data_IF_978608269839
#
_entry.id   IF_978608269839
#
_cell.length_a   1.000
_cell.length_b   1.000
_cell.length_c   1.000
_cell.angle_alpha   90.00
_cell.angle_beta   90.00
_cell.angle_gamma   90.00
#
_symmetry.space_group_name_H-M   'P 1'
#
loop_
_entity.id
_entity.type
_entity.pdbx_description
1 polymer ?
#
# COMPACT_ATOMS: atom_id res chain seq x y z
N UNK A 1 2.64 -82.07 -27.77
CA UNK A 1 0.91 -82.31 -27.53
C UNK A 1 1.20 -81.32 -26.03
N UNK A 2 -0.29 -81.34 -26.17
CA UNK A 2 -1.11 -80.56 -24.41
C UNK A 2 -0.20 -79.79 -23.58
N UNK A 3 -1.08 -78.66 -23.36
CA UNK A 3 -2.04 -77.29 -23.79
C UNK A 3 -1.78 -76.80 -22.33
N UNK A 4 -2.38 -75.85 -22.38
CA UNK A 4 -3.47 -74.61 -22.06
C UNK A 4 -3.25 -73.27 -21.97
N UNK A 5 -3.73 -72.42 -22.92
CA UNK A 5 -5.06 -72.06 -22.55
C UNK A 5 -5.00 -71.37 -21.48
N UNK A 6 -5.45 -69.90 -21.34
CA UNK A 6 -6.74 -69.42 -22.37
C UNK A 6 -6.67 -67.72 -21.95
N UNK A 7 -7.97 -67.15 -23.10
CA UNK A 7 -8.72 -66.34 -23.10
C UNK A 7 -8.57 -64.68 -22.77
N UNK A 8 -8.68 -64.00 -23.48
CA UNK A 8 -9.30 -62.58 -23.67
C UNK A 8 -9.00 -61.48 -22.70
N UNK A 9 -9.22 -60.31 -23.16
CA UNK A 9 -10.30 -59.48 -24.00
C UNK A 9 -9.45 -57.92 -24.73
N UNK A 10 -9.88 -57.82 -25.56
CA UNK A 10 -10.27 -56.64 -25.75
C UNK A 10 -9.98 -55.32 -24.87
N UNK A 11 -9.21 -54.64 -25.67
CA UNK A 11 -8.64 -53.14 -24.86
C UNK A 11 -8.96 -51.97 -26.26
N UNK A 12 -10.50 -51.14 -25.87
CA UNK A 12 -10.55 -50.31 -26.57
C UNK A 12 -9.11 -49.50 -26.91
N UNK A 13 -9.63 -48.50 -28.27
CA UNK A 13 -8.94 -47.51 -28.46
C UNK A 13 -9.21 -46.15 -27.72
N UNK A 14 -8.15 -46.18 -26.72
CA UNK A 14 -8.55 -44.63 -25.29
C UNK A 14 -7.29 -43.97 -26.49
N UNK A 15 -7.72 -42.81 -27.33
CA UNK A 15 -7.22 -41.63 -27.49
C UNK A 15 -6.81 -40.82 -26.40
N UNK A 16 -5.10 -40.70 -25.87
CA UNK A 16 -4.94 -39.95 -25.28
C UNK A 16 -5.27 -38.48 -25.33
N UNK A 17 -5.92 -37.72 -24.82
CA UNK A 17 -6.17 -36.57 -24.54
C UNK A 17 -4.96 -36.07 -23.89
N UNK A 18 -3.94 -35.47 -24.70
CA UNK A 18 -2.49 -34.39 -23.63
C UNK A 18 -3.22 -33.65 -22.97
N UNK A 19 -3.19 -33.67 -21.71
CA UNK A 19 -3.75 -32.39 -20.88
C UNK A 19 -2.25 -31.48 -20.80
N UNK A 20 -2.23 -30.18 -21.34
CA UNK A 20 -1.30 -29.76 -21.18
C UNK A 20 -1.39 -28.78 -19.96
N UNK A 21 -0.54 -29.15 -19.26
CA UNK A 21 -0.07 -28.73 -17.64
C UNK A 21 0.61 -27.47 -17.92
N UNK A 22 0.68 -26.54 -18.95
CA UNK A 22 1.84 -25.02 -19.14
C UNK A 22 0.71 -23.98 -19.30
N UNK A 23 -0.30 -23.89 -18.34
CA UNK A 23 -1.12 -22.57 -18.38
C UNK A 23 -0.76 -22.29 -17.13
N UNK A 24 -0.01 -21.06 -16.71
CA UNK A 24 0.39 -20.02 -15.74
C UNK A 24 -1.05 -19.81 -15.47
N UNK A 25 -1.26 -20.68 -14.14
CA UNK A 25 -2.78 -20.24 -13.72
C UNK A 25 -3.59 -18.99 -13.63
N UNK A 26 -3.07 -17.68 -13.30
CA UNK A 26 -3.61 -16.67 -13.50
C UNK A 26 -2.38 -15.63 -14.72
N UNK A 27 -2.87 -15.30 -15.87
CA UNK A 27 -2.09 -14.32 -16.66
C UNK A 27 -2.04 -12.86 -15.54
N UNK A 28 -0.56 -12.64 -14.84
CA UNK A 28 -0.98 -11.42 -14.43
C UNK A 28 -1.14 -9.74 -15.24
N UNK A 29 -1.77 -9.00 -14.69
CA UNK A 29 -1.82 -8.19 -15.78
C UNK A 29 -0.56 -7.15 -16.03
N UNK A 30 -0.51 -6.35 -16.46
CA UNK A 30 0.58 -5.37 -16.91
C UNK A 30 1.05 -4.48 -15.94
N UNK A 31 0.10 -4.24 -15.11
CA UNK A 31 0.21 -3.28 -13.87
C UNK A 31 0.82 -4.48 -13.02
N UNK A 32 0.32 -5.47 -12.35
CA UNK A 32 0.78 -6.52 -11.43
C UNK A 32 2.12 -7.10 -12.11
N UNK A 33 2.58 -7.28 -13.07
CA UNK A 33 4.34 -6.96 -13.45
C UNK A 33 4.52 -6.05 -12.90
N UNK A 34 4.44 -4.94 -13.43
CA UNK A 34 5.34 -4.00 -12.72
C UNK A 34 5.41 -3.68 -11.21
N UNK A 35 4.31 -4.37 -10.85
CA UNK A 35 4.79 -4.59 -9.23
C UNK A 35 5.13 -5.42 -8.93
N UNK A 36 5.30 -6.84 -8.84
CA UNK A 36 6.24 -8.09 -9.20
C UNK A 36 7.52 -7.46 -9.44
N UNK A 37 8.02 -6.65 -10.26
CA UNK A 37 9.41 -6.01 -10.91
C UNK A 37 9.63 -5.29 -10.10
N UNK A 38 9.50 -3.83 -9.86
CA UNK A 38 9.36 -3.10 -8.28
C UNK A 38 9.73 -3.75 -7.35
N UNK A 39 9.35 -5.05 -6.55
CA UNK A 39 9.25 -5.59 -5.42
C UNK A 39 10.64 -6.28 -5.90
N UNK A 40 10.77 -7.13 -6.78
CA UNK A 40 12.27 -7.79 -7.71
C UNK A 40 13.29 -6.92 -7.13
N UNK A 41 13.58 -5.42 -7.42
CA UNK A 41 14.43 -4.44 -7.50
C UNK A 41 14.32 -4.13 -6.20
N UNK A 42 14.23 -3.92 -5.41
CA UNK A 42 13.47 -3.70 -3.76
C UNK A 42 14.53 -4.93 -3.00
N UNK A 43 14.53 -5.99 -3.33
CA UNK A 43 14.87 -7.07 -3.13
C UNK A 43 16.25 -7.33 -3.27
N UNK A 44 16.46 -6.85 -4.60
CA UNK A 44 18.00 -7.05 -5.49
C UNK A 44 18.97 -5.85 -4.29
N UNK A 45 18.31 -4.97 -4.43
CA UNK A 45 19.45 -4.05 -3.62
C UNK A 45 19.52 -3.81 -2.01
N UNK A 46 18.72 -4.20 -1.47
CA UNK A 46 18.74 -5.01 -0.19
C UNK A 46 20.03 -5.85 0.15
N UNK A 47 20.14 -7.13 -0.97
CA UNK A 47 21.24 -7.90 -1.16
C UNK A 47 22.44 -7.69 -1.53
N UNK A 48 22.61 -6.59 -2.43
CA UNK A 48 23.99 -5.83 -2.98
C UNK A 48 24.89 -5.15 -2.18
N UNK A 49 24.77 -4.83 -0.55
CA UNK A 49 24.64 -4.01 0.24
C UNK A 49 25.30 -3.17 -0.18
N UNK A 50 25.05 -1.91 -1.13
CA UNK A 50 25.01 -0.90 -0.91
C UNK A 50 24.19 -0.14 -0.62
N UNK A 51 24.43 0.40 0.87
CA UNK A 51 24.36 1.46 1.29
C UNK A 51 23.64 2.79 1.07
N UNK A 52 22.74 3.09 -0.54
CA UNK A 52 21.94 3.85 -0.69
C UNK A 52 20.87 3.67 0.24
N UNK A 53 20.48 4.31 1.35
CA UNK A 53 19.74 4.44 2.17
C UNK A 53 18.52 5.19 1.01
N UNK A 54 17.50 4.44 0.90
CA UNK A 54 16.32 4.71 -0.23
C UNK A 54 15.60 5.54 1.27
N UNK A 55 15.20 6.38 1.19
CA UNK A 55 14.51 7.34 1.80
C UNK A 55 12.92 6.17 1.72
N UNK A 56 12.93 5.61 2.46
CA UNK A 56 11.22 4.75 2.54
C UNK A 56 9.62 5.97 2.39
N UNK A 57 10.11 7.16 2.26
CA UNK A 57 9.42 8.64 2.13
C UNK A 57 9.61 9.48 1.05
N UNK A 58 10.35 8.73 -0.21
CA UNK A 58 10.37 9.50 -1.56
C UNK A 58 8.91 10.08 -1.73
N UNK A 59 8.57 11.23 -1.40
CA UNK A 59 7.34 11.69 -2.38
C UNK A 59 6.82 11.06 -3.44
N UNK A 60 5.80 10.05 -3.65
CA UNK A 60 4.92 9.39 -4.42
C UNK A 60 4.75 10.49 -5.58
N UNK A 61 5.49 11.57 -6.51
CA UNK A 61 5.08 12.18 -7.17
C UNK A 61 4.21 11.48 -7.68
N UNK A 62 2.62 11.99 -7.38
CA UNK A 62 1.59 11.66 -7.58
C UNK A 62 1.63 12.30 -9.22
N UNK A 63 0.67 11.73 -10.45
CA UNK A 63 0.97 12.41 -11.95
C UNK A 63 0.33 13.96 -11.70
N UNK A 64 1.03 14.80 -11.81
CA UNK A 64 0.51 16.12 -12.02
C UNK A 64 -0.34 15.94 -13.24
N UNK A 65 -1.42 15.90 -12.42
CA UNK A 65 -2.61 16.07 -13.50
C UNK A 65 -2.91 17.04 -13.81
N UNK A 66 -2.55 17.83 -15.10
CA UNK A 66 -2.57 19.13 -15.43
C UNK A 66 -4.23 19.74 -15.73
N UNK A 67 -4.57 19.16 -14.48
CA UNK A 67 -5.82 19.88 -14.39
C UNK A 67 -5.72 20.86 -13.86
N UNK A 68 -6.38 22.32 -14.26
CA UNK A 68 -6.59 23.15 -13.46
C UNK A 68 -7.43 23.06 -12.68
N UNK A 69 -6.72 22.53 -11.02
CA UNK A 69 -7.14 22.46 -9.60
C UNK A 69 -7.86 23.83 -9.29
N UNK A 70 -9.23 23.84 -9.97
CA UNK A 70 -10.34 25.17 -9.06
C UNK A 70 -10.69 24.39 -7.98
N UNK A 71 -10.23 25.07 -7.02
CA UNK A 71 -11.04 24.16 -5.79
C UNK A 71 -11.13 25.34 -4.81
N UNK A 72 -12.18 25.66 -4.07
CA UNK A 72 -13.14 25.97 -3.05
C UNK A 72 -12.65 25.37 -1.78
N UNK A 73 -12.20 25.50 -0.98
CA UNK A 73 -11.43 25.50 0.08
C UNK A 73 -12.44 26.33 1.37
N UNK A 74 -12.90 25.45 2.04
CA UNK A 74 -13.81 25.99 3.59
C UNK A 74 -13.09 25.59 4.72
N UNK A 75 -12.30 26.26 4.97
CA UNK A 75 -11.84 25.91 6.82
C UNK A 75 -12.67 26.23 7.88
N UNK A 76 -13.35 25.05 8.49
CA UNK A 76 -13.57 24.82 9.90
C UNK A 76 -12.69 24.33 11.08
N UNK A 77 -13.91 24.60 12.29
CA UNK A 77 -13.21 24.02 13.12
C UNK A 77 -14.31 23.31 14.15
N UNK A 78 -14.16 22.71 14.91
CA UNK A 78 -15.15 22.27 16.43
C UNK A 78 -15.59 23.80 17.17
N UNK A 79 -14.90 24.69 16.93
CA UNK A 79 -15.30 26.16 18.28
C UNK A 79 -15.72 26.41 17.30
N UNK A 80 -16.83 26.19 16.25
CA UNK A 80 -17.83 26.89 16.02
C UNK A 80 -19.12 26.77 16.02
N UNK A 81 -19.07 25.40 16.99
CA UNK A 81 -20.27 25.02 17.50
C UNK A 81 -21.39 24.10 16.77
N UNK A 82 -21.64 23.46 17.01
CA UNK A 82 -22.94 22.14 15.86
C UNK A 82 -24.05 23.18 15.29
N UNK A 83 -24.43 24.46 15.20
CA UNK A 83 -25.29 25.26 14.69
C UNK A 83 -24.41 26.22 13.46
N UNK A 84 -23.43 26.62 13.30
CA UNK A 84 -22.48 27.22 12.79
C UNK A 84 -21.60 25.81 11.53
N UNK A 85 -21.44 24.65 12.17
CA UNK A 85 -20.84 23.63 11.48
C UNK A 85 -21.69 23.45 10.25
N UNK A 86 -23.38 23.25 10.80
CA UNK A 86 -24.17 22.73 9.89
C UNK A 86 -24.49 23.21 8.90
N UNK A 87 -24.51 24.95 9.15
CA UNK A 87 -25.30 25.67 8.23
C UNK A 87 -23.65 25.59 6.96
N UNK A 88 -22.59 25.56 7.79
CA UNK A 88 -21.07 25.55 6.70
C UNK A 88 -20.95 24.47 5.94
N UNK A 89 -21.67 22.61 6.18
CA UNK A 89 -22.04 22.03 5.66
C UNK A 89 -23.05 21.81 5.10
N UNK A 90 -24.18 22.45 5.18
CA UNK A 90 -25.49 23.01 3.78
C UNK A 90 -24.95 23.76 2.70
N UNK A 91 -23.86 24.89 3.11
CA UNK A 91 -23.42 26.02 2.24
C UNK A 91 -22.53 24.88 1.25
N UNK A 92 -21.49 24.12 1.56
CA UNK A 92 -20.47 23.18 1.12
C UNK A 92 -21.19 21.81 0.29
N UNK A 93 -22.48 21.67 0.69
CA UNK A 93 -23.25 20.98 -0.22
C UNK A 93 -23.68 21.44 -1.29
N UNK A 94 -24.33 22.91 -1.04
CA UNK A 94 -25.03 23.39 -2.33
C UNK A 94 -24.24 23.99 -3.19
N UNK A 95 -22.55 23.76 -2.81
CA UNK A 95 -21.72 24.57 -3.94
C UNK A 95 -20.84 23.99 -4.25
N UNK A 96 -20.81 22.55 -3.64
CA UNK A 96 -19.57 22.20 -4.07
C UNK A 96 -17.77 21.71 -3.13
N UNK A 97 -18.13 22.66 -2.26
CA UNK A 97 -16.69 23.81 -1.54
C UNK A 97 -16.20 22.05 -0.30
N UNK A 98 -15.27 22.18 -0.54
CA UNK A 98 -14.42 21.36 0.68
C UNK A 98 -14.16 21.57 1.54
N UNK A 99 -14.93 20.89 2.76
CA UNK A 99 -14.29 21.59 4.44
C UNK A 99 -13.32 20.82 4.78
N UNK A 100 -12.17 21.34 4.96
CA UNK A 100 -11.00 21.37 6.01
C UNK A 100 -10.68 21.28 7.38
N UNK A 101 -10.67 20.32 7.87
CA UNK A 101 -10.56 20.45 9.34
C UNK A 101 -9.18 20.18 9.84
N UNK A 102 -8.02 21.08 10.80
CA UNK A 102 -7.06 20.50 11.59
C UNK A 102 -6.64 19.35 11.92
N UNK A 103 -7.73 19.04 12.46
CA UNK A 103 -7.47 17.60 13.43
C UNK A 103 -8.68 16.71 13.67
N UNK A 104 -8.68 16.22 14.91
CA UNK A 104 -9.92 15.13 15.63
C UNK A 104 -9.73 16.33 17.01
N UNK A 105 -11.05 16.84 17.01
CA UNK A 105 -11.36 17.53 18.41
C UNK A 105 -10.75 16.73 20.20
N UNK A 106 -10.48 17.16 20.63
CA UNK A 106 -9.51 16.91 22.23
C UNK A 106 -10.18 15.87 22.59
N UNK A 107 -10.02 15.05 23.34
CA UNK A 107 -10.94 14.16 24.04
C UNK A 107 -11.37 13.06 23.27
N UNK A 108 -11.56 13.22 21.28
CA UNK A 108 -12.67 12.36 20.51
C UNK A 108 -11.39 11.56 20.01
N UNK A 109 -11.74 10.48 19.78
CA UNK A 109 -11.35 9.44 18.66
C UNK A 109 -11.53 10.21 17.36
N UNK A 110 -10.75 9.24 16.25
CA UNK A 110 -11.21 9.78 15.09
C UNK A 110 -12.62 9.32 14.46
N UNK A 111 -12.75 7.95 14.53
CA UNK A 111 -13.71 7.74 14.62
C UNK A 111 -15.27 8.53 15.12
N UNK A 112 -15.25 8.79 16.31
CA UNK A 112 -16.31 9.75 16.73
C UNK A 112 -16.26 10.84 16.53
N UNK A 113 -15.29 11.74 15.75
CA UNK A 113 -15.67 12.86 15.14
C UNK A 113 -16.29 13.50 13.64
N UNK A 114 -15.78 11.70 12.99
CA UNK A 114 -16.58 11.62 11.49
C UNK A 114 -17.66 11.23 12.28
N UNK A 115 -18.35 10.45 12.99
CA UNK A 115 -19.64 10.49 13.42
C UNK A 115 -20.48 11.60 13.45
N UNK A 116 -19.82 12.03 14.40
CA UNK A 116 -20.39 13.46 14.96
C UNK A 116 -20.63 14.24 13.45
N UNK A 117 -19.41 14.60 12.96
CA UNK A 117 -19.73 15.71 11.57
C UNK A 117 -21.02 14.38 10.34
N UNK A 118 -20.93 13.23 10.35
CA UNK A 118 -21.70 12.88 9.43
C UNK A 118 -23.26 12.80 9.75
N UNK A 119 -23.51 13.01 11.72
CA UNK A 119 -24.74 13.22 12.00
C UNK A 119 -25.05 14.88 11.83
N UNK A 120 -24.45 15.79 11.50
CA UNK A 120 -24.46 17.06 11.17
C UNK A 120 -25.08 17.10 9.42
N UNK A 121 -24.57 16.19 9.11
CA UNK A 121 -24.89 16.41 7.46
C UNK A 121 -26.32 15.59 6.97
N UNK A 122 -26.76 14.92 7.71
CA UNK A 122 -27.89 14.00 7.59
C UNK A 122 -28.95 14.86 6.95
N UNK A 123 -29.11 14.02 5.52
CA UNK A 123 -30.47 15.25 4.76
C UNK A 123 -29.77 16.18 4.19
N UNK A 124 -28.49 16.22 4.04
CA UNK A 124 -27.93 16.85 2.95
C UNK A 124 -27.69 16.07 1.43
N UNK A 125 -27.87 16.46 0.43
CA UNK A 125 -27.60 15.69 -0.85
C UNK A 125 -27.31 16.71 -1.82
N UNK A 126 -25.82 16.67 -2.46
CA UNK A 126 -24.82 15.54 -1.94
C UNK A 126 -24.30 15.95 -0.49
N UNK A 127 -23.59 14.61 -0.51
CA UNK A 127 -22.87 14.84 1.05
C UNK A 127 -21.81 15.24 0.72
N UNK A 128 -22.09 16.77 1.22
CA UNK A 128 -20.64 17.64 1.17
C UNK A 128 -18.98 17.05 1.93
N UNK A 129 -17.53 17.41 0.76
CA UNK A 129 -16.97 16.63 0.94
C UNK A 129 -16.35 17.67 2.41
N UNK A 130 -15.70 16.38 3.27
CA UNK A 130 -15.10 16.83 4.45
C UNK A 130 -13.50 15.92 4.46
N UNK A 131 -12.44 16.78 4.68
CA UNK A 131 -10.78 16.63 4.95
C UNK A 131 -10.53 16.51 5.78
N UNK A 132 -9.88 16.16 6.45
CA UNK A 132 -8.50 16.50 7.54
C UNK A 132 -7.31 16.72 6.64
N UNK A 133 -6.62 17.86 6.84
CA UNK A 133 -5.20 18.15 6.33
C UNK A 133 -4.74 19.14 7.18
N UNK A 134 -4.30 18.87 8.21
CA UNK A 134 -3.52 19.78 8.94
C UNK A 134 -1.87 20.78 7.98
N UNK A 135 -2.06 19.89 6.94
CA UNK A 135 -0.80 20.74 6.01
C UNK A 135 -1.56 22.09 5.42
N UNK A 136 -2.88 21.88 4.83
CA UNK A 136 -3.40 22.83 3.84
C UNK A 136 -3.36 23.94 5.19
N UNK A 137 -3.49 23.54 6.92
CA UNK A 137 -3.54 25.07 7.31
C UNK A 137 -2.44 25.82 7.49
N UNK A 138 -1.56 25.04 8.04
CA UNK A 138 -0.06 25.24 7.72
C UNK A 138 0.62 26.06 6.98
N UNK A 139 0.46 25.86 5.25
CA UNK A 139 0.54 26.11 3.93
C UNK A 139 -0.17 27.24 3.17
N UNK A 140 -1.35 27.69 3.71
CA UNK A 140 -1.71 28.63 4.03
C UNK A 140 -2.18 29.58 4.88
N UNK A 141 -1.15 29.22 6.03
CA UNK A 141 -1.19 29.93 7.48
C UNK A 141 -3.03 30.43 8.14
N UNK A 142 -4.11 29.55 7.72
CA UNK A 142 -4.66 29.80 8.63
C UNK A 142 -4.53 29.75 9.68
N UNK A 143 -4.79 30.46 11.04
CA UNK A 143 -4.87 30.42 12.24
C UNK A 143 -6.30 30.64 13.33
N UNK A 144 -7.53 31.32 12.28
CA UNK A 144 -8.69 31.50 12.60
C UNK A 144 -9.57 30.75 11.81
N UNK A 145 -10.98 30.55 12.04
CA UNK A 145 -11.81 29.66 11.51
C UNK A 145 -13.21 31.00 11.77
N UNK A 146 -14.36 30.43 10.32
CA UNK A 146 -14.14 30.08 9.68
C UNK A 146 -13.38 30.75 8.53
N UNK A 147 -12.71 30.17 7.48
CA UNK A 147 -12.17 31.05 6.14
C UNK A 147 -12.75 30.30 4.65
N UNK A 148 -12.51 31.01 4.15
CA UNK A 148 -13.21 30.11 2.56
C UNK A 148 -12.14 30.85 1.91
N UNK A 149 -11.28 30.03 1.11
CA UNK A 149 -10.27 29.86 -0.04
C UNK A 149 -11.02 30.48 -1.19
N UNK A 150 -10.14 30.24 -2.57
CA UNK A 150 -10.18 29.65 -3.50
C UNK A 150 -9.04 29.73 -4.49
N UNK A 151 -8.98 28.37 -4.61
CA UNK A 151 -7.39 27.88 -5.26
C UNK A 151 -7.77 27.87 -6.62
N UNK A 152 -7.03 28.09 -7.30
CA UNK A 152 -6.66 28.26 -8.82
C UNK A 152 -5.21 27.55 -9.48
N UNK A 153 -4.70 26.46 -9.85
CA UNK A 153 -3.16 26.24 -9.73
C UNK A 153 -2.05 26.01 -8.74
N UNK A 154 -2.92 25.58 -7.80
CA UNK A 154 -1.68 25.73 -6.56
C UNK A 154 -1.63 27.20 -6.14
N UNK A 155 -2.58 28.25 -6.82
CA UNK A 155 -2.48 29.62 -5.97
C UNK A 155 -3.60 30.06 -5.24
N UNK A 156 -3.83 30.67 -4.22
CA UNK A 156 -5.30 31.84 -3.92
C UNK A 156 -5.30 32.65 -4.94
N UNK A 157 -6.29 32.57 -5.59
CA UNK A 157 -7.23 33.86 -6.33
C UNK A 157 -7.72 34.48 -5.17
N UNK A 158 -8.28 34.25 -3.96
CA UNK A 158 -9.41 34.68 -3.19
C UNK A 158 -9.54 33.94 -1.65
N UNK A 159 -9.52 34.89 -1.17
CA UNK A 159 -9.82 34.29 0.09
C UNK A 159 -10.00 35.58 1.36
N UNK A 160 -11.36 34.86 1.89
CA UNK A 160 -11.60 35.90 2.99
C UNK A 160 -12.28 35.15 4.95
N UNK A 161 -12.06 35.71 5.76
CA UNK A 161 -12.12 35.02 7.04
C UNK A 161 -13.55 35.74 7.60
N UNK A 162 -14.35 35.25 8.56
CA UNK A 162 -15.01 34.77 9.33
C UNK A 162 -16.48 34.72 8.37
N UNK A 163 -16.52 34.17 7.14
CA UNK A 163 -17.03 34.17 6.34
C UNK A 163 -17.06 32.34 5.49
N UNK A 164 -17.51 31.90 4.98
CA UNK A 164 -18.10 30.87 4.08
C UNK A 164 -18.80 30.90 3.07
N UNK A 165 -19.21 31.75 2.64
CA UNK A 165 -20.32 31.72 1.35
C UNK A 165 -19.32 32.25 0.26
N UNK A 166 -18.87 31.02 -0.84
CA UNK A 166 -18.71 30.84 -2.27
C UNK A 166 -19.64 31.41 -3.23
N UNK A 167 -20.90 32.30 -2.97
CA UNK A 167 -21.61 33.02 -3.96
C UNK A 167 -20.95 34.34 -3.29
N UNK A 168 -20.50 34.80 -1.96
CA UNK A 168 -20.16 36.18 -1.50
C UNK A 168 -19.11 36.26 -2.48
N UNK A 169 -18.20 34.96 -2.03
CA UNK A 169 -16.41 35.55 -2.29
C UNK A 169 -16.15 35.70 -4.04
N UNK A 170 -17.10 34.64 -5.13
CA UNK A 170 -16.89 34.62 -6.35
C UNK A 170 -17.62 36.66 -6.87
N UNK A 171 -18.75 36.58 -6.09
CA UNK A 171 -19.09 37.95 -6.57
C UNK A 171 -18.09 39.23 -6.39
N UNK A 172 -17.07 38.59 -5.22
CA UNK A 172 -16.20 40.07 -4.77
C UNK A 172 -14.91 39.78 -6.08
N UNK A 173 -14.50 38.38 -6.43
CA UNK A 173 -13.83 38.47 -7.41
C UNK A 173 -14.20 38.54 -8.74
N UNK A 174 -15.49 38.77 -9.02
CA UNK A 174 -16.08 39.09 -10.43
C UNK A 174 -16.33 41.12 -10.47
N UNK A 175 -16.07 41.34 -9.29
CA UNK A 175 -16.31 43.35 -9.13
C UNK A 175 -14.59 43.71 -9.18
N UNK A 176 -13.65 42.23 -9.03
CA UNK A 176 -11.77 42.44 -9.56
C UNK A 176 -11.15 42.42 -8.10
N UNK A 177 -12.01 41.89 -6.81
CA UNK A 177 -11.40 42.01 -5.81
C UNK A 177 -10.55 40.61 -5.30
N UNK A 178 -9.56 40.31 -5.81
CA UNK A 178 -8.41 39.30 -5.60
C UNK A 178 -7.68 39.71 -4.75
N UNK A 179 -7.28 38.56 -4.23
CA UNK A 179 -6.03 38.21 -3.10
C UNK A 179 -7.18 38.16 -1.77
N UNK A 180 -6.69 38.17 -0.68
CA UNK A 180 -7.05 38.43 0.97
C UNK A 180 -7.76 39.97 1.01
N UNK A 181 -8.72 39.05 1.12
CA UNK A 181 -9.81 40.73 1.65
C UNK A 181 -10.20 40.71 2.94
N UNK A 182 -9.54 40.05 3.83
CA UNK A 182 -9.51 40.12 5.33
C UNK A 182 -10.67 39.87 6.21
N UNK A 183 -11.03 39.98 7.10
CA UNK A 183 -11.71 39.64 7.78
C UNK A 183 -13.25 39.97 7.50
N UNK A 184 -14.27 39.39 7.53
CA UNK A 184 -15.55 39.95 6.94
C UNK A 184 -16.46 39.25 8.17
N UNK A 185 -16.34 38.56 9.02
CA UNK A 185 -17.61 38.21 10.33
C UNK A 185 -16.42 37.73 10.97
N UNK A 186 -17.58 37.02 12.46
CA UNK A 186 -16.29 36.51 13.59
C UNK A 186 -15.84 35.51 13.48
N UNK A 187 -14.78 35.51 13.92
CA UNK A 187 -13.73 34.30 13.94
C UNK A 187 -13.73 33.88 15.44
N UNK A 188 -12.99 32.55 15.19
CA UNK A 188 -12.43 31.26 16.29
C UNK A 188 -11.43 31.10 16.13
N UNK A 189 -10.70 30.96 17.24
CA UNK A 189 -9.30 30.10 17.27
C UNK A 189 -10.05 28.39 16.94
N UNK A 190 -8.56 28.00 16.28
CA UNK A 190 -8.90 26.31 15.76
C UNK A 190 -8.64 25.24 17.50
N UNK A 191 -9.83 25.07 17.63
CA UNK A 191 -9.74 23.64 18.81
C UNK A 191 -8.88 22.70 18.46
N UNK A 192 -8.66 22.08 17.45
CA UNK A 192 -8.11 20.83 17.29
C UNK A 192 -6.58 20.94 16.90
N UNK A 193 -5.93 19.93 17.76
CA UNK A 193 -4.62 20.09 17.78
C UNK A 193 -4.30 19.43 16.42
N UNK A 194 -3.11 20.25 15.87
CA UNK A 194 -2.40 19.61 14.69
C UNK A 194 -2.00 18.24 14.67
N UNK A 195 -2.70 17.46 13.70
CA UNK A 195 -1.97 15.90 13.83
C UNK A 195 -1.06 15.87 13.40
N UNK A 196 -0.05 16.86 12.46
CA UNK A 196 1.50 16.41 12.86
C UNK A 196 2.16 16.29 13.64
N UNK A 197 1.73 17.49 14.80
CA UNK A 197 2.97 17.59 15.97
C UNK A 197 1.74 16.20 17.03
N UNK A 198 1.00 15.64 16.91
CA UNK A 198 0.18 14.82 18.01
C UNK A 198 0.80 13.44 16.83
N UNK A 199 1.18 13.61 16.08
CA UNK A 199 2.09 12.29 15.14
C UNK A 199 3.02 12.05 16.07
N UNK A 200 3.76 12.81 15.37
CA UNK A 200 5.53 13.17 15.49
C UNK A 200 5.97 12.86 17.25
N UNK A 201 4.88 13.49 18.27
CA UNK A 201 5.53 13.07 19.75
C UNK A 201 4.67 12.06 20.43
N UNK A 202 3.90 11.42 19.51
CA UNK A 202 3.52 9.76 19.81
C UNK A 202 4.37 9.29 19.13
N UNK A 203 5.26 8.98 17.62
CA UNK A 203 6.43 8.59 17.48
C UNK A 203 7.47 8.32 18.62
N UNK A 204 7.89 9.73 18.83
CA UNK A 204 9.03 10.19 19.91
C UNK A 204 8.78 9.26 20.98
N UNK A 205 7.64 8.87 21.77
CA UNK A 205 7.06 8.14 22.81
C UNK A 205 7.09 6.55 22.31
N UNK A 206 7.53 6.30 21.28
CA UNK A 206 6.91 4.53 21.19
C UNK A 206 8.23 4.19 20.99
N UNK A 207 8.28 2.77 21.62
CA UNK A 207 9.43 2.21 21.71
C UNK A 207 9.44 1.07 20.31
N UNK A 208 10.12 1.65 19.52
CA UNK A 208 9.78 0.39 18.42
C UNK A 208 10.67 -0.83 18.51
N UNK A 209 11.41 -1.23 19.55
CA UNK A 209 12.30 -1.95 19.39
C UNK A 209 11.37 -3.04 20.46
N UNK A 210 10.81 -2.59 21.28
CA UNK A 210 9.42 -3.44 22.21
C UNK A 210 8.38 -3.79 20.94
N UNK A 211 7.89 -3.16 20.22
CA UNK A 211 7.06 -3.34 19.20
C UNK A 211 7.32 -4.18 17.82
N UNK A 212 8.61 -4.19 17.55
CA UNK A 212 9.00 -5.27 16.78
C UNK A 212 9.37 -6.42 17.69
N UNK A 213 9.72 -6.61 18.68
CA UNK A 213 9.67 -8.00 19.49
C UNK A 213 8.28 -8.58 19.53
N UNK A 214 7.50 -7.86 19.96
CA UNK A 214 5.86 -7.88 19.89
C UNK A 214 5.42 -8.75 18.51
N UNK A 215 5.87 -7.94 17.39
CA UNK A 215 5.54 -8.27 16.17
C UNK A 215 6.03 -9.76 15.75
N UNK A 216 7.29 -10.17 15.83
CA UNK A 216 7.87 -10.91 15.18
C UNK A 216 7.49 -12.30 16.47
N UNK A 217 6.98 -12.15 17.56
CA UNK A 217 6.51 -13.16 18.68
C UNK A 217 4.93 -13.73 18.41
N UNK A 218 4.17 -12.75 17.50
CA UNK A 218 3.20 -13.14 16.83
C UNK A 218 3.47 -13.43 15.73
N UNK A 219 4.32 -13.26 14.81
CA UNK A 219 4.07 -14.04 13.58
C UNK A 219 4.09 -15.41 14.04
N UNK A 220 5.18 -15.70 14.83
CA UNK A 220 5.37 -17.52 15.12
C UNK A 220 4.61 -17.89 15.32
N UNK A 221 3.16 -17.40 16.63
CA UNK A 221 2.57 -17.88 17.27
C UNK A 221 1.48 -18.24 16.24
N UNK A 222 1.19 -17.42 15.38
CA UNK A 222 0.16 -17.46 14.39
C UNK A 222 0.24 -18.45 13.04
N UNK A 223 1.40 -19.17 12.94
CA UNK A 223 1.71 -19.78 11.98
C UNK A 223 1.11 -21.09 12.08
N UNK A 224 0.72 -21.45 11.34
CA UNK A 224 -0.02 -22.74 11.17
C UNK A 224 0.97 -23.69 10.43
N UNK A 225 1.66 -24.37 11.44
CA UNK A 225 2.89 -25.99 10.97
C UNK A 225 2.16 -27.07 10.21
N UNK A 226 2.89 -27.50 9.03
CA UNK A 226 2.45 -28.68 9.05
C UNK A 226 3.30 -29.57 9.82
N UNK A 227 2.70 -30.55 10.51
CA UNK A 227 3.32 -31.55 11.60
C UNK A 227 4.15 -32.44 10.88
N UNK A 228 5.27 -32.17 10.84
CA UNK A 228 6.18 -33.55 10.11
C UNK A 228 6.23 -34.57 11.18
N UNK A 229 6.00 -35.64 10.66
CA UNK A 229 6.61 -37.15 11.41
C UNK A 229 7.51 -37.19 11.87
N UNK A 230 8.72 -37.62 13.52
CA UNK A 230 9.62 -37.27 13.96
C UNK A 230 10.73 -38.08 12.63
N UNK A 231 11.80 -38.17 12.08
CA UNK A 231 12.38 -38.27 11.44
C UNK A 231 13.38 -40.03 12.18
N UNK A 232 12.92 -40.73 11.70
CA UNK A 232 12.90 -42.26 12.30
C UNK A 232 14.64 -42.86 12.31
N UNK A 233 15.08 -42.21 10.71
CA UNK A 233 16.40 -42.90 10.68
C UNK A 233 16.69 -41.85 9.97
N UNK A 234 18.56 -41.45 10.55
CA UNK A 234 19.14 -40.29 9.58
C UNK A 234 19.74 -40.88 7.98
N UNK A 235 19.55 -40.43 7.33
CA UNK A 235 19.34 -40.28 6.09
C UNK A 235 20.37 -39.72 5.10
N UNK A 236 21.27 -39.55 4.32
CA UNK A 236 21.55 -38.44 3.64
C UNK A 236 21.74 -38.94 1.92
N UNK A 237 20.69 -37.85 1.29
CA UNK A 237 20.40 -38.34 0.06
C UNK A 237 21.20 -36.99 -0.56
N UNK A 238 22.04 -37.95 -2.08
CA UNK A 238 21.88 -37.30 -2.77
C UNK A 238 21.03 -36.91 -3.64
N UNK A 239 20.75 -35.33 -4.09
CA UNK A 239 20.03 -34.85 -5.01
C UNK A 239 21.15 -34.87 -6.05
N UNK A 240 20.64 -35.15 -7.20
CA UNK A 240 21.49 -34.93 -8.18
C UNK A 240 20.60 -33.90 -9.00
N UNK A 241 20.96 -32.30 -9.60
CA UNK A 241 20.19 -31.41 -9.58
C UNK A 241 20.80 -31.35 -11.24
N UNK A 242 21.16 -32.03 -11.90
CA UNK A 242 21.29 -32.16 -13.47
C UNK A 242 20.02 -31.55 -14.44
N UNK A 243 20.32 -30.52 -15.04
CA UNK A 243 18.84 -29.30 -15.34
C UNK A 243 19.21 -30.33 -17.05
N UNK A 244 17.89 -30.52 -17.38
CA UNK A 244 17.90 -31.51 -19.26
C UNK A 244 17.01 -29.88 -20.11
N UNK A 245 17.74 -29.54 -20.62
CA UNK A 245 17.23 -28.88 -21.67
C UNK A 245 16.48 -29.48 -22.56
N UNK A 246 15.10 -29.16 -22.89
CA UNK A 246 14.23 -30.04 -23.64
C UNK A 246 13.97 -28.97 -25.30
N UNK A 247 14.43 -27.88 -24.70
CA UNK A 247 14.16 -26.90 -26.24
C UNK A 247 15.47 -26.18 -26.11
N UNK A 248 16.18 -25.62 -27.26
CA UNK A 248 17.05 -25.04 -27.76
C UNK A 248 17.05 -23.43 -26.69
N UNK A 249 18.17 -22.93 -26.07
CA UNK A 249 17.92 -21.19 -25.56
C UNK A 249 18.30 -20.67 -26.72
N UNK A 250 17.33 -19.51 -27.34
CA UNK A 250 18.00 -18.68 -27.91
C UNK A 250 18.82 -17.79 -27.28
N UNK A 251 19.09 -16.88 -27.94
CA UNK A 251 19.28 -15.23 -27.53
C UNK A 251 18.13 -14.01 -28.22
N UNK A 252 18.36 -12.83 -27.47
CA UNK A 252 17.35 -12.35 -28.01
C UNK A 252 17.64 -12.34 -29.84
N UNK A 253 18.62 -12.16 -30.54
CA UNK A 253 18.89 -11.72 -31.44
C UNK A 253 18.21 -13.27 -32.41
N UNK A 254 17.91 -14.63 -31.81
CA UNK A 254 17.47 -15.84 -32.35
C UNK A 254 18.77 -16.83 -32.49
N UNK A 255 20.13 -16.88 -32.49
CA UNK A 255 20.89 -17.37 -32.05
C UNK A 255 20.97 -18.36 -31.00
N UNK A 256 21.87 -19.88 -30.98
CA UNK A 256 21.43 -20.56 -30.16
C UNK A 256 22.06 -20.38 -29.32
N UNK A 257 22.26 -20.27 -28.06
CA UNK A 257 23.03 -20.13 -26.94
C UNK A 257 23.16 -22.04 -26.19
N UNK A 258 22.24 -22.61 -26.11
CA UNK A 258 21.90 -23.55 -25.55
C UNK A 258 21.35 -24.94 -26.80
N UNK A 259 22.14 -25.64 -27.72
CA UNK A 259 21.17 -27.12 -28.15
C UNK A 259 20.86 -27.85 -27.15
N UNK A 260 19.44 -27.94 -27.48
CA UNK A 260 18.66 -29.50 -27.26
C UNK A 260 19.07 -30.24 -28.40
N UNK A 261 19.49 -32.03 -27.42
CA UNK A 261 19.07 -32.09 -25.85
C UNK A 261 20.27 -31.17 -25.14
N UNK A 262 20.44 -31.36 -24.32
CA UNK A 262 21.71 -30.40 -23.36
C UNK A 262 21.24 -30.72 -21.98
N UNK A 263 22.52 -31.89 -21.34
CA UNK A 263 22.83 -32.05 -19.77
C UNK A 263 22.60 -30.96 -19.15
N UNK A 264 22.68 -30.30 -18.58
CA UNK A 264 23.18 -28.91 -18.00
C UNK A 264 23.23 -28.90 -15.93
N UNK A 265 24.30 -29.09 -15.45
CA UNK A 265 24.21 -28.73 -13.82
C UNK A 265 24.14 -26.91 -13.69
N UNK A 266 22.65 -26.64 -12.59
CA UNK A 266 22.98 -25.43 -11.72
C UNK A 266 23.46 -24.45 -11.76
N UNK A 267 25.13 -25.32 -11.43
CA UNK A 267 25.99 -24.20 -11.40
C UNK A 267 26.55 -23.69 -12.72
N UNK A 268 26.49 -24.97 -13.91
CA UNK A 268 27.00 -24.59 -15.31
C UNK A 268 25.95 -23.62 -16.08
N UNK A 269 24.50 -24.06 -15.64
CA UNK A 269 23.45 -23.04 -16.03
C UNK A 269 23.73 -21.35 -15.71
N UNK A 270 23.80 -21.10 -14.75
CA UNK A 270 24.08 -20.04 -14.00
C UNK A 270 25.30 -19.04 -14.54
N UNK A 271 26.00 -19.40 -15.43
CA UNK A 271 27.01 -19.09 -15.86
C UNK A 271 26.96 -18.80 -17.22
N UNK A 272 26.15 -18.87 -17.62
CA UNK A 272 25.56 -18.41 -19.28
C UNK A 272 24.75 -16.62 -18.99
N UNK A 273 25.50 -16.23 -20.17
CA UNK A 273 25.23 -15.16 -20.85
C UNK A 273 23.67 -14.74 -20.77
N UNK A 274 23.16 -13.71 -19.77
CA UNK A 274 21.83 -13.53 -20.25
C UNK A 274 20.96 -14.47 -19.11
N UNK A 275 21.17 -15.04 -18.21
CA UNK A 275 20.20 -16.00 -17.52
C UNK A 275 20.41 -15.71 -15.81
N UNK A 276 20.22 -14.83 -15.09
CA UNK A 276 19.80 -14.26 -13.96
C UNK A 276 19.24 -15.90 -13.14
N UNK A 277 20.41 -16.49 -12.81
CA UNK A 277 19.38 -17.78 -11.88
C UNK A 277 19.88 -17.33 -10.62
N UNK A 278 18.68 -17.08 -9.92
CA UNK A 278 18.89 -16.58 -8.63
C UNK A 278 18.79 -17.91 -7.47
N UNK A 279 19.68 -18.33 -7.25
CA UNK A 279 19.40 -20.29 -6.46
C UNK A 279 19.51 -19.59 -4.88
N UNK A 280 18.21 -19.47 -3.92
CA UNK A 280 18.32 -19.53 -2.73
C UNK A 280 18.96 -20.57 -2.14
N UNK A 281 19.48 -20.62 -1.46
CA UNK A 281 20.48 -21.59 -0.60
C UNK A 281 19.13 -21.20 0.72
N UNK A 282 18.27 -22.95 1.00
CA UNK A 282 18.23 -22.72 2.36
C UNK A 282 18.91 -23.78 2.93
N UNK A 283 20.00 -22.98 4.11
CA UNK A 283 20.09 -24.05 4.94
C UNK A 283 19.48 -23.80 6.16
N UNK A 284 18.87 -25.29 6.30
CA UNK A 284 18.19 -25.86 7.85
C UNK A 284 18.74 -25.43 8.81
N UNK A 285 19.70 -24.81 9.34
CA UNK A 285 20.20 -24.98 10.76
C UNK A 285 19.84 -24.70 12.04
N UNK A 286 18.72 -24.28 12.34
CA UNK A 286 18.45 -24.22 13.44
C UNK A 286 17.35 -25.18 14.20
N UNK A 287 17.85 -25.79 14.96
CA UNK A 287 17.24 -27.03 15.56
C UNK A 287 17.73 -26.06 17.53
N UNK A 288 16.72 -25.14 17.51
CA UNK A 288 17.03 -24.85 19.23
C UNK A 288 17.09 -26.08 19.95
N UNK A 289 17.82 -26.75 20.62
CA UNK A 289 17.50 -27.86 21.78
C UNK A 289 17.06 -26.92 23.02
N UNK A 290 15.92 -27.56 23.17
CA UNK A 290 15.18 -26.74 24.75
C UNK A 290 15.99 -28.24 25.87
N UNK A 291 16.48 -27.67 26.64
CA UNK A 291 17.25 -28.30 27.54
C UNK A 291 16.26 -28.88 28.21
N UNK A 292 16.07 -30.20 28.61
CA UNK A 292 15.11 -30.84 29.33
C UNK A 292 15.87 -31.37 30.14
N UNK A 293 16.30 -30.53 31.72
CA UNK A 293 17.11 -31.71 32.96
C UNK A 293 16.08 -32.51 33.51
N UNK A 294 17.17 -33.95 33.84
CA UNK A 294 16.66 -35.42 33.79
C UNK A 294 16.03 -34.56 35.62
N UNK A 295 14.61 -35.36 35.76
CA UNK A 295 14.18 -35.39 36.71
C UNK A 295 14.33 -36.53 37.56
N UNK A 296 16.04 -37.13 38.45
CA UNK A 296 16.03 -37.78 38.96
C UNK A 296 14.84 -38.32 39.91
N UNK A 297 14.38 -39.54 39.85
CA UNK A 297 13.54 -40.42 40.57
C UNK A 297 14.72 -41.13 41.80
#
# INVERSE_FOLDING_TARGET
>A
MRRLCLLFLLVAQLSWVQVSWAQEPFPLSDEDKKIVEMSRSILQSAVDGSSEFIEPFAPVEQPVSLKHSDEWLIFASSSLGDSSLKQLFKEASATGAIVLFRGIPEGKTLGAAIRDWHTLMVGLDPVPQVRIDPKAFVHWRVTSVPAIFRIEDDKVTASALGVYSKDWLQRQIETGNTGSLGQRGPIHSILEPDLMQVAMQRLQSLDLGALKKKAIERFWSRQTFTDLPKATQYRIRMVDPTIVMKRPLLDANGRTLIPAPTLTTPHTASMLPGIQTKFTWYSMTHTKTKNCHPVSD
#
